data_IF_330347478698
#
_entry.id   IF_330347478698
#
_cell.length_a   1.000
_cell.length_b   1.000
_cell.length_c   1.000
_cell.angle_alpha   90.00
_cell.angle_beta   90.00
_cell.angle_gamma   90.00
#
_symmetry.space_group_name_H-M   'P 1'
#
loop_
_entity.id
_entity.type
_entity.pdbx_description
1 polymer ?
#
# COMPACT_ATOMS: atom_id res chain seq x y z
N UNK A 1 14.57 19.10 7.00
CA UNK A 1 15.56 17.29 7.30
C UNK A 1 16.46 16.94 5.61
N UNK A 2 17.24 16.51 5.89
CA UNK A 2 17.84 16.58 4.29
C UNK A 2 17.03 15.49 3.63
N UNK A 3 16.16 15.79 2.98
CA UNK A 3 15.27 15.22 1.88
C UNK A 3 16.19 14.37 0.28
N UNK A 4 17.30 14.39 0.51
CA UNK A 4 17.67 13.26 -0.03
C UNK A 4 18.59 11.82 0.42
N UNK A 5 18.55 11.76 1.30
CA UNK A 5 18.65 10.62 2.40
C UNK A 5 17.25 9.45 1.84
N UNK A 6 17.89 8.32 1.64
CA UNK A 6 17.07 7.13 1.65
C UNK A 6 16.42 7.16 3.16
N UNK A 7 15.23 6.64 3.35
CA UNK A 7 15.21 6.01 4.80
C UNK A 7 15.51 4.48 4.63
N UNK A 8 14.71 4.02 3.78
CA UNK A 8 15.15 2.62 3.16
C UNK A 8 15.30 2.16 2.26
N UNK A 9 16.33 1.30 1.93
CA UNK A 9 16.87 0.70 0.29
C UNK A 9 16.85 -0.73 0.28
N UNK A 10 15.96 -1.42 -0.24
CA UNK A 10 15.87 -2.82 -0.37
C UNK A 10 16.45 -3.17 -2.39
N UNK A 11 17.27 -4.18 -2.35
CA UNK A 11 18.08 -4.42 -3.60
C UNK A 11 17.42 -6.02 -3.77
N UNK A 12 17.18 -6.34 -4.55
CA UNK A 12 17.38 -7.86 -5.34
C UNK A 12 16.81 -8.67 -4.40
N UNK A 13 15.70 -8.21 -3.17
CA UNK A 13 15.38 -9.15 -2.15
C UNK A 13 14.34 -10.66 -2.71
N UNK A 14 14.93 -11.82 -2.73
CA UNK A 14 14.13 -12.41 -2.72
C UNK A 14 14.08 -13.71 -1.66
N UNK A 15 12.63 -13.66 -1.24
CA UNK A 15 12.36 -14.61 -0.14
C UNK A 15 11.58 -15.89 -0.70
N UNK A 16 11.77 -17.01 -0.26
CA UNK A 16 11.26 -18.38 -0.23
C UNK A 16 10.34 -18.63 0.81
N UNK A 17 9.49 -19.40 0.49
CA UNK A 17 8.45 -20.07 1.67
C UNK A 17 8.33 -21.87 0.75
N UNK A 18 9.35 -22.72 0.74
CA UNK A 18 9.58 -23.58 0.23
C UNK A 18 9.48 -23.47 -1.23
N UNK A 19 8.29 -23.88 -1.67
CA UNK A 19 8.22 -23.89 -3.38
C UNK A 19 7.83 -22.29 -3.79
N UNK A 20 6.92 -21.82 -2.25
CA UNK A 20 6.51 -20.37 -3.30
C UNK A 20 7.68 -19.08 -3.14
N UNK A 21 7.63 -18.41 -4.16
CA UNK A 21 8.21 -17.68 -4.07
C UNK A 21 7.46 -16.13 -3.62
N UNK A 22 7.62 -15.84 -2.37
CA UNK A 22 6.78 -14.72 -1.90
C UNK A 22 7.95 -13.20 -1.57
N UNK A 23 8.80 -13.38 -2.17
CA UNK A 23 9.26 -12.23 -3.08
C UNK A 23 10.35 -12.82 -4.21
N UNK A 24 10.27 -11.85 -5.67
CA UNK A 24 11.15 -12.40 -6.40
C UNK A 24 11.60 -10.69 -7.08
N UNK A 25 13.02 -11.29 -6.50
CA UNK A 25 14.33 -10.22 -6.92
C UNK A 25 13.60 -8.47 -6.84
N UNK A 26 12.66 -8.56 -5.47
CA UNK A 26 11.85 -6.83 -4.92
C UNK A 26 13.17 -6.29 -5.23
N UNK A 27 12.40 -5.06 -5.01
CA UNK A 27 13.76 -3.45 -4.99
C UNK A 27 12.58 -2.30 -4.45
N UNK A 28 12.56 -1.69 -3.58
CA UNK A 28 12.36 -0.96 -3.10
C UNK A 28 13.18 0.13 -2.64
N UNK A 29 13.01 1.65 -2.84
CA UNK A 29 13.57 3.14 -1.84
C UNK A 29 12.60 3.97 -1.66
N UNK A 30 12.84 3.71 -0.28
CA UNK A 30 11.91 5.50 0.54
C UNK A 30 12.79 6.09 0.82
N UNK A 31 12.24 7.88 0.49
CA UNK A 31 13.12 8.54 1.05
C UNK A 31 12.48 9.18 2.49
N UNK A 32 13.80 10.17 2.93
CA UNK A 32 13.44 10.13 4.25
C UNK A 32 12.12 11.12 4.29
N UNK A 33 11.20 11.29 5.16
CA UNK A 33 10.20 11.93 5.09
C UNK A 33 8.92 11.74 4.63
N UNK A 34 8.83 10.67 3.93
CA UNK A 34 8.10 10.87 2.59
C UNK A 34 6.89 9.72 3.21
N UNK A 35 5.90 9.72 3.26
CA UNK A 35 4.75 8.73 2.71
C UNK A 35 4.51 7.76 2.02
N UNK A 36 5.33 6.46 2.21
CA UNK A 36 5.16 5.46 0.52
C UNK A 36 4.55 4.52 0.91
N UNK A 37 3.52 4.09 -0.05
CA UNK A 37 2.27 3.04 -0.25
C UNK A 37 3.04 2.04 -0.61
N UNK A 38 2.98 1.11 -0.05
CA UNK A 38 2.74 0.21 -0.73
C UNK A 38 1.22 -1.02 -0.93
N UNK A 39 0.73 -1.00 -2.33
CA UNK A 39 -0.27 -1.52 -2.74
C UNK A 39 -0.82 -2.72 -3.27
N UNK A 40 -1.25 -3.76 -2.93
CA UNK A 40 -1.51 -5.07 -3.46
C UNK A 40 -2.73 -5.94 -2.91
N UNK A 41 -3.03 -6.93 -3.76
CA UNK A 41 -4.20 -7.51 -3.27
C UNK A 41 -3.75 -8.81 -1.77
N UNK A 42 -4.15 -9.02 -1.07
CA UNK A 42 -3.89 -9.94 0.35
C UNK A 42 -2.91 -11.17 -0.86
N UNK A 43 -1.75 -11.86 -0.45
CA UNK A 43 -0.85 -12.60 -0.74
C UNK A 43 0.09 -11.98 -1.62
N UNK A 44 0.12 -10.60 -1.84
CA UNK A 44 1.04 -9.79 -2.83
C UNK A 44 2.44 -9.74 -2.10
N UNK A 45 2.69 -9.95 -1.12
CA UNK A 45 4.25 -9.82 -0.12
C UNK A 45 4.33 -8.56 0.74
N UNK A 46 3.33 -7.78 0.85
CA UNK A 46 3.11 -6.69 1.74
C UNK A 46 3.94 -7.18 3.07
N UNK A 47 3.02 -7.79 3.81
CA UNK A 47 3.58 -8.08 4.92
C UNK A 47 4.91 -9.26 5.25
N UNK A 48 4.92 -9.48 4.15
CA UNK A 48 6.16 -10.37 3.93
C UNK A 48 7.87 -9.06 3.84
N UNK A 49 7.50 -8.43 2.81
CA UNK A 49 8.07 -7.33 2.39
C UNK A 49 8.37 -6.39 3.94
N UNK A 50 7.60 -6.16 4.41
CA UNK A 50 8.00 -5.37 6.08
C UNK A 50 8.65 -6.33 6.76
N UNK A 51 8.29 -7.49 6.84
CA UNK A 51 8.86 -8.76 8.32
C UNK A 51 10.47 -8.95 7.58
N UNK A 52 10.98 -8.71 6.13
CA UNK A 52 12.27 -8.80 5.85
C UNK A 52 13.10 -7.27 6.04
N UNK A 53 12.47 -6.11 6.35
CA UNK A 53 12.96 -4.90 5.98
C UNK A 53 13.22 -5.09 7.76
N UNK A 54 12.54 -5.37 8.27
CA UNK A 54 12.46 -5.25 10.07
C UNK A 54 13.59 -6.66 10.52
N UNK A 55 14.13 -7.28 9.92
CA UNK A 55 14.94 -8.60 9.85
C UNK A 55 14.23 -9.36 10.96
N UNK A 56 12.63 -9.53 10.89
CA UNK A 56 11.90 -10.45 11.40
C UNK A 56 11.96 -11.89 10.87
N UNK A 57 11.84 -11.75 9.59
CA UNK A 57 12.25 -13.19 8.45
C UNK A 57 13.93 -13.21 7.99
N UNK A 58 14.02 -14.11 7.83
CA UNK A 58 15.30 -14.07 6.55
C UNK A 58 14.63 -14.52 5.48
N UNK A 59 15.72 -13.73 4.81
CA UNK A 59 15.58 -13.43 3.15
C UNK A 59 16.76 -14.54 2.62
N UNK A 60 16.32 -14.87 1.19
CA UNK A 60 17.35 -15.95 0.55
C UNK A 60 18.33 -14.97 -0.19
N UNK A 61 18.06 -14.17 -0.85
CA UNK A 61 19.21 -13.27 -1.58
C UNK A 61 18.14 -11.60 -1.49
N UNK A 62 19.47 -10.77 -1.22
CA UNK A 62 19.40 -9.67 -1.35
C UNK A 62 19.95 -8.99 -0.51
N UNK A 63 19.74 -7.37 -0.36
CA UNK A 63 20.33 -6.18 0.76
C UNK A 63 18.96 -5.52 0.88
N UNK A 64 19.07 -5.14 2.53
CA UNK A 64 18.75 -4.10 3.33
C UNK A 64 19.18 -3.45 3.46
N UNK A 65 19.36 -1.78 3.32
CA UNK A 65 19.73 -0.70 4.20
C UNK A 65 18.42 -0.27 4.92
N UNK A 66 18.27 0.73 6.22
CA UNK A 66 17.34 1.55 6.95
C UNK A 66 18.62 2.40 7.35
N UNK A 67 17.98 3.49 7.10
CA UNK A 67 18.87 5.01 7.29
C UNK A 67 20.27 4.72 7.37
N UNK A 68 20.94 4.10 5.89
CA UNK A 68 22.03 4.07 5.19
C UNK A 68 22.64 2.86 5.88
N UNK A 69 22.04 2.17 6.90
CA UNK A 69 23.36 1.20 7.64
C UNK A 69 22.52 -0.71 7.21
N UNK A 70 23.02 -1.13 7.58
CA UNK A 70 22.77 -2.82 6.92
C UNK A 70 21.54 -3.45 8.04
N UNK A 71 20.67 -3.53 7.91
CA UNK A 71 19.82 -4.45 8.60
C UNK A 71 19.76 -6.07 8.68
N UNK A 72 19.90 -6.08 10.74
CA UNK A 72 20.30 -8.03 10.80
C UNK A 72 19.18 -7.77 11.71
N UNK A 73 19.20 -8.44 12.73
CA UNK A 73 18.43 -9.22 13.77
C UNK A 73 18.69 -8.31 14.85
N UNK A 74 19.98 -8.16 14.72
CA UNK A 74 20.52 -7.54 16.12
C UNK A 74 20.55 -5.98 15.81
N UNK A 75 19.88 -5.55 14.82
CA UNK A 75 20.47 -4.02 14.85
C UNK A 75 19.54 -2.99 15.88
N UNK A 76 19.68 -3.26 17.05
CA UNK A 76 18.89 -2.49 18.11
C UNK A 76 18.54 -0.96 17.94
N UNK A 77 20.28 -0.62 17.76
CA UNK A 77 19.87 1.14 17.80
C UNK A 77 18.71 1.54 16.35
N UNK A 78 18.90 0.94 15.40
CA UNK A 78 18.07 1.15 14.13
C UNK A 78 16.39 1.00 14.65
N UNK A 79 16.48 -0.15 15.28
CA UNK A 79 14.83 -0.73 15.34
C UNK A 79 14.74 0.27 16.17
N UNK A 80 15.05 0.93 17.54
CA UNK A 80 14.85 1.82 18.85
C UNK A 80 14.15 3.11 17.55
N UNK A 81 14.79 3.39 16.48
CA UNK A 81 13.80 4.09 15.68
C UNK A 81 12.92 4.30 15.03
N UNK A 82 12.55 2.78 15.05
CA UNK A 82 11.39 2.00 14.00
C UNK A 82 9.77 2.12 14.96
N UNK A 83 8.73 2.15 14.78
CA UNK A 83 7.93 2.14 15.25
C UNK A 83 7.07 1.22 14.01
N UNK A 84 6.13 0.16 14.76
CA UNK A 84 5.69 -0.48 13.86
C UNK A 84 4.21 -1.21 14.26
N UNK A 85 3.24 -1.15 13.40
CA UNK A 85 1.39 -1.12 13.79
C UNK A 85 1.16 -2.19 12.66
N UNK A 86 0.97 -3.55 13.30
CA UNK A 86 0.56 -4.83 12.37
C UNK A 86 -0.82 -5.12 12.18
N UNK A 87 -1.02 -5.79 11.07
CA UNK A 87 -2.54 -5.84 11.00
C UNK A 87 -3.25 -6.59 11.97
N UNK A 88 -2.67 -7.62 12.89
CA UNK A 88 -3.19 -8.05 14.07
C UNK A 88 -3.32 -6.90 15.45
N UNK A 89 -4.13 -6.77 16.46
CA UNK A 89 -3.88 -6.06 17.34
C UNK A 89 -2.91 -6.37 18.48
N UNK A 90 -1.95 -6.35 18.78
CA UNK A 90 -1.01 -6.79 19.61
C UNK A 90 -0.59 -5.75 21.21
N UNK A 91 -2.23 -6.00 21.85
CA UNK A 91 -1.94 -5.15 23.29
C UNK A 91 -2.18 -6.60 24.05
N UNK A 92 -1.78 -6.25 25.72
CA UNK A 92 -2.01 -7.29 27.07
C UNK A 92 -3.26 -6.89 27.01
N UNK A 93 -4.33 -7.91 27.12
CA UNK A 93 -5.77 -7.89 27.51
C UNK A 93 -5.80 -7.25 29.26
N UNK A 94 -4.88 -7.66 29.79
CA UNK A 94 -4.82 -7.64 31.35
C UNK A 94 -4.26 -6.18 31.72
N UNK A 95 -3.66 -5.61 30.83
CA UNK A 95 -2.93 -3.89 31.06
C UNK A 95 -4.64 -2.94 30.45
N UNK A 96 -4.61 -2.19 31.19
CA UNK A 96 -5.61 -0.61 30.88
C UNK A 96 -4.82 -0.70 29.51
N UNK A 97 -5.43 0.80 29.15
CA UNK A 97 -5.66 1.51 27.52
C UNK A 97 -3.59 2.45 28.29
N UNK A 98 -3.93 2.90 28.80
CA UNK A 98 -2.77 3.67 29.93
C UNK A 98 -1.15 3.15 30.08
N UNK A 99 -1.70 2.18 30.64
CA UNK A 99 -0.92 0.85 31.11
C UNK A 99 -0.33 0.05 29.77
N UNK A 100 -0.66 -0.12 28.87
CA UNK A 100 -0.26 -0.56 27.45
C UNK A 100 0.47 0.69 26.90
N UNK A 101 0.00 1.62 26.44
CA UNK A 101 0.80 2.76 26.27
C UNK A 101 2.04 3.19 26.65
N UNK A 102 2.15 2.85 28.37
CA UNK A 102 3.00 3.19 28.76
C UNK A 102 4.39 2.27 28.90
N UNK A 103 3.64 0.77 29.04
CA UNK A 103 4.86 -0.62 28.54
C UNK A 103 5.40 -0.45 27.53
N UNK A 104 4.91 -0.68 26.41
CA UNK A 104 5.37 -0.38 24.70
C UNK A 104 6.26 0.88 24.32
N UNK A 105 5.81 2.29 25.25
CA UNK A 105 6.75 3.32 25.29
C UNK A 105 8.20 2.94 26.16
N UNK A 106 8.17 2.16 27.57
CA UNK A 106 8.91 1.89 28.18
C UNK A 106 9.63 1.01 27.70
N UNK A 107 9.87 0.14 26.82
CA UNK A 107 10.82 -0.31 26.36
C UNK A 107 12.04 0.51 25.42
N UNK A 108 11.33 2.23 25.10
CA UNK A 108 11.98 2.59 24.52
C UNK A 108 12.93 4.07 25.62
N UNK A 109 11.97 4.37 26.36
CA UNK A 109 11.96 5.50 27.10
C UNK A 109 12.04 5.01 28.29
N UNK A 110 13.10 5.41 28.76
CA UNK A 110 13.39 5.10 30.26
C UNK A 110 13.51 5.84 31.70
N UNK A 111 13.19 7.58 30.85
CA UNK A 111 13.12 8.62 31.62
C UNK A 111 11.27 8.79 31.68
N UNK A 112 10.77 8.51 33.08
CA UNK A 112 9.50 8.28 33.84
C UNK A 112 8.80 9.44 33.10
N UNK A 113 9.36 10.54 33.49
CA UNK A 113 8.65 12.13 32.89
C UNK A 113 8.18 12.21 31.59
N UNK A 114 9.16 12.13 30.63
CA UNK A 114 9.50 11.63 29.16
C UNK A 114 8.28 10.71 28.94
N UNK A 115 8.31 9.80 29.59
CA UNK A 115 7.63 8.73 29.29
C UNK A 115 5.92 8.79 29.54
N UNK A 116 5.33 9.53 30.52
CA UNK A 116 4.19 9.95 31.00
C UNK A 116 3.71 11.39 29.79
N UNK A 117 4.86 12.11 29.41
CA UNK A 117 4.18 13.15 28.56
C UNK A 117 4.22 12.32 27.18
N UNK A 118 4.77 11.19 27.04
CA UNK A 118 4.94 10.39 25.02
C UNK A 118 3.57 9.66 25.78
N UNK A 119 2.96 8.96 26.34
CA UNK A 119 1.77 8.48 26.88
C UNK A 119 0.80 9.25 26.38
N UNK A 120 0.71 10.58 27.40
CA UNK A 120 -0.59 10.84 27.28
C UNK A 120 -0.24 12.21 25.59
N UNK A 121 0.46 12.52 25.18
CA UNK A 121 0.77 12.92 23.94
C UNK A 121 0.34 11.87 22.93
N UNK A 122 0.65 10.47 22.73
CA UNK A 122 0.02 9.41 21.66
C UNK A 122 -1.21 8.97 22.22
N UNK A 123 -2.06 9.32 23.42
CA UNK A 123 -3.17 9.11 23.60
C UNK A 123 -4.17 10.14 23.05
N UNK A 124 -3.76 11.24 23.13
CA UNK A 124 -4.26 12.26 22.39
C UNK A 124 -4.52 12.19 21.34
N UNK A 125 -3.37 11.72 20.80
CA UNK A 125 -3.05 11.93 19.08
C UNK A 125 -4.02 11.09 18.23
N UNK A 126 -4.05 9.77 19.12
CA UNK A 126 -5.28 9.01 18.41
C UNK A 126 -6.29 8.98 19.21
N UNK A 127 -6.95 10.30 19.85
CA UNK A 127 -8.20 10.10 20.65
C UNK A 127 -8.82 9.16 21.43
N UNK A 128 -8.10 8.79 22.54
CA UNK A 128 -8.18 7.50 23.22
C UNK A 128 -8.01 8.28 24.76
N UNK A 129 -7.96 9.52 24.87
CA UNK A 129 -7.79 9.61 26.14
C UNK A 129 -8.99 9.55 27.36
N UNK A 130 -10.09 9.41 27.03
CA UNK A 130 -10.93 8.97 27.66
C UNK A 130 -11.40 7.44 27.79
N UNK A 131 -10.62 6.83 27.51
CA UNK A 131 -10.31 5.58 27.74
C UNK A 131 -9.51 4.91 28.56
N UNK A 132 -8.83 5.89 29.14
CA UNK A 132 -7.12 5.63 29.52
C UNK A 132 -7.56 4.25 30.22
N UNK A 133 -8.45 3.82 31.62
CA UNK A 133 -8.40 3.23 32.67
C UNK A 133 -9.58 2.42 31.62
N UNK A 134 -9.47 2.13 31.05
CA UNK A 134 -10.47 0.91 30.01
C UNK A 134 -9.29 -0.21 29.83
N UNK A 135 -10.16 -1.23 30.17
CA UNK A 135 -8.91 -2.79 29.18
C UNK A 135 -10.01 -2.86 28.20
N UNK A 136 -8.99 -3.67 27.39
CA UNK A 136 -8.80 -3.78 25.62
C UNK A 136 -10.03 -5.01 25.40
N UNK A 137 -10.26 -5.08 26.39
CA UNK A 137 -11.73 -6.11 25.58
C UNK A 137 -13.14 -5.27 25.64
N UNK A 138 -12.79 -3.99 26.43
CA UNK A 138 -14.15 -2.93 26.77
C UNK A 138 -14.08 -2.21 25.56
N UNK A 139 -13.03 -2.08 24.70
CA UNK A 139 -13.09 -1.36 23.70
C UNK A 139 -14.14 -1.82 22.36
N UNK A 140 -14.07 -0.97 21.78
CA UNK A 140 -15.00 -1.00 20.55
C UNK A 140 -13.34 -1.59 19.16
N UNK A 141 -13.98 -2.44 18.18
CA UNK A 141 -12.69 -2.34 17.56
C UNK A 141 -11.85 -1.34 16.63
N UNK A 142 -12.78 0.06 16.72
CA UNK A 142 -12.12 1.18 15.77
C UNK A 142 -11.00 1.63 17.09
N UNK A 143 -11.64 1.46 18.55
CA UNK A 143 -11.11 1.70 19.59
C UNK A 143 -9.65 1.21 19.82
N UNK A 144 -9.66 -0.40 19.93
CA UNK A 144 -8.62 -1.30 20.18
C UNK A 144 -7.87 -1.15 19.02
N UNK A 145 -7.98 -0.22 17.59
CA UNK A 145 -7.07 -0.21 16.76
C UNK A 145 -6.29 1.01 16.85
N UNK A 146 -6.86 2.27 17.34
CA UNK A 146 -6.38 3.27 17.84
C UNK A 146 -5.21 3.08 19.26
N UNK A 147 -5.76 2.18 20.20
CA UNK A 147 -4.61 1.64 20.94
C UNK A 147 -3.01 1.19 20.41
N UNK A 148 -4.11 -0.19 19.72
CA UNK A 148 -2.56 -0.83 18.88
C UNK A 148 -1.96 0.34 17.84
N UNK A 149 -2.28 1.49 17.25
CA UNK A 149 -1.19 2.79 16.56
C UNK A 149 -0.45 3.69 17.88
N UNK A 150 -1.20 3.83 19.18
CA UNK A 150 -0.67 4.65 20.09
C UNK A 150 0.21 4.00 20.63
N UNK A 151 0.22 2.65 20.75
CA UNK A 151 1.27 1.67 21.52
C UNK A 151 2.44 1.96 20.32
N UNK A 152 2.30 1.17 18.61
CA UNK A 152 3.30 1.87 17.80
C UNK A 152 3.90 3.02 17.88
N UNK A 153 3.96 3.98 17.95
CA UNK A 153 4.26 5.26 17.76
C UNK A 153 4.80 6.07 19.28
N UNK A 154 4.46 5.76 20.66
CA UNK A 154 4.01 6.70 21.81
C UNK A 154 5.61 7.05 21.61
N UNK A 155 7.26 6.37 21.06
CA UNK A 155 8.34 6.88 21.69
C UNK A 155 8.86 7.01 20.57
N UNK A 156 7.69 8.10 19.45
CA UNK A 156 8.39 8.89 18.76
C UNK A 156 9.35 8.23 17.81
N UNK A 157 9.33 6.85 17.27
CA UNK A 157 9.96 6.76 15.95
C UNK A 157 9.93 8.09 14.86
N UNK A 158 11.21 7.50 14.31
CA UNK A 158 11.48 8.59 12.95
C UNK A 158 11.21 7.32 11.67
N UNK A 159 11.07 6.46 12.09
CA UNK A 159 10.22 5.14 10.66
C UNK A 159 9.16 4.45 10.99
N UNK A 160 7.96 4.54 10.46
CA UNK A 160 6.93 4.34 11.10
C UNK A 160 6.09 2.81 9.86
N UNK A 161 6.35 1.87 10.15
CA UNK A 161 5.50 1.11 9.53
C UNK A 161 3.69 0.92 9.56
N UNK A 162 2.93 1.12 8.96
CA UNK A 162 1.56 0.64 9.21
C UNK A 162 0.90 -0.39 8.22
N UNK A 163 0.96 -1.79 8.88
CA UNK A 163 0.47 -2.65 8.04
C UNK A 163 -1.08 -2.68 7.94
N UNK A 164 -1.78 -2.58 7.18
CA UNK A 164 -3.25 -2.31 6.82
C UNK A 164 -4.07 -1.57 8.37
N UNK A 165 -3.46 -0.67 8.41
CA UNK A 165 -3.98 -0.37 9.82
C UNK A 165 -5.88 -0.22 9.80
N UNK A 166 -6.14 0.19 8.53
CA UNK A 166 -7.24 0.44 8.52
C UNK A 166 -8.90 -0.59 8.38
N UNK A 167 -8.01 -1.88 8.42
CA UNK A 167 -8.80 -3.41 7.90
C UNK A 167 -10.02 -3.43 9.66
N UNK A 168 -10.90 -3.56 8.83
CA UNK A 168 -12.16 -3.63 9.98
C UNK A 168 -12.55 -2.17 10.98
N UNK A 169 -11.89 -1.35 10.36
CA UNK A 169 -12.43 -0.09 11.02
C UNK A 169 -13.59 0.30 10.35
N UNK A 170 -14.60 1.25 10.77
CA UNK A 170 -15.47 2.15 10.78
C UNK A 170 -14.78 3.42 9.99
N UNK A 171 -16.02 3.92 8.77
CA UNK A 171 -15.37 5.09 7.90
C UNK A 171 -15.25 6.60 8.97
N UNK A 172 -15.81 6.74 9.75
CA UNK A 172 -15.52 7.30 10.89
C UNK A 172 -14.11 7.59 11.48
N UNK A 173 -13.49 6.32 12.11
CA UNK A 173 -12.25 5.88 12.82
C UNK A 173 -11.47 5.86 11.73
N UNK A 174 -11.64 5.13 11.06
CA UNK A 174 -10.85 5.00 9.22
C UNK A 174 -10.48 6.83 8.93
N UNK A 175 -10.80 7.78 8.99
CA UNK A 175 -10.71 9.14 8.54
C UNK A 175 -9.76 9.08 9.67
N UNK A 176 -9.57 9.45 10.66
CA UNK A 176 -9.02 9.78 11.98
C UNK A 176 -7.76 9.05 12.28
N UNK A 177 -7.54 7.79 11.44
CA UNK A 177 -6.56 7.51 11.54
C UNK A 177 -5.47 7.48 10.49
N UNK A 178 -6.04 8.22 8.92
CA UNK A 178 -5.45 8.64 7.85
C UNK A 178 -4.75 9.74 8.47
N UNK A 179 -5.60 11.15 8.94
CA UNK A 179 -5.20 11.83 9.47
C UNK A 179 -4.24 12.09 10.62
N UNK A 180 -4.42 11.50 11.13
CA UNK A 180 -3.64 10.86 12.21
C UNK A 180 -1.71 10.70 11.51
N UNK A 181 -2.27 9.38 11.02
CA UNK A 181 -0.61 9.20 9.82
C UNK A 181 -0.14 10.58 9.30
N UNK A 182 -0.68 11.45 8.42
CA UNK A 182 -0.67 12.76 7.64
C UNK A 182 -0.12 13.59 8.75
N UNK A 183 -0.53 13.90 10.31
CA UNK A 183 -0.03 14.31 11.27
C UNK A 183 1.27 13.82 11.30
N UNK A 184 1.92 12.63 11.80
CA UNK A 184 3.07 12.09 12.37
C UNK A 184 4.05 12.48 11.14
N UNK A 185 3.75 12.54 9.85
CA UNK A 185 4.37 12.63 8.68
C UNK A 185 4.80 14.13 8.89
N UNK A 186 3.84 15.27 8.84
CA UNK A 186 4.50 16.33 9.46
C UNK A 186 5.17 16.36 10.63
N UNK A 187 4.96 15.80 11.43
CA UNK A 187 6.16 16.59 12.45
C UNK A 187 7.04 15.42 12.19
N UNK A 188 7.78 14.92 10.86
CA UNK A 188 8.77 14.88 10.51
C UNK A 188 9.23 13.07 10.60
N UNK A 189 8.09 12.05 10.97
CA UNK A 189 8.17 10.74 10.66
C UNK A 189 8.25 10.30 8.95
N UNK A 190 9.18 9.12 8.43
CA UNK A 190 8.46 8.60 7.20
C UNK A 190 7.91 7.46 7.62
N UNK A 191 6.53 7.07 6.60
CA UNK A 191 6.09 5.92 7.06
C UNK A 191 5.82 5.21 5.70
N UNK A 192 5.87 4.12 6.14
CA UNK A 192 5.41 2.86 5.35
C UNK A 192 3.79 2.31 5.65
N UNK A 193 2.82 2.70 4.63
CA UNK A 193 1.62 2.19 4.58
C UNK A 193 1.30 1.46 3.51
N UNK A 194 0.62 0.16 4.20
CA UNK A 194 -0.11 -0.91 3.17
C UNK A 194 -1.19 -0.85 3.51
N UNK A 195 -2.11 -1.40 1.99
CA UNK A 195 -3.49 -0.99 1.87
C UNK A 195 -3.68 -2.20 0.98
N UNK A 196 -4.95 -2.64 0.72
CA UNK A 196 -5.21 -3.45 -0.63
C UNK A 196 -6.29 -1.76 -1.56
N UNK A 197 -6.84 -1.09 -0.34
CA UNK A 197 -7.29 0.51 -0.68
C UNK A 197 -7.22 1.12 -1.67
N UNK A 198 -7.27 1.16 -2.63
CA UNK A 198 -6.55 2.37 -3.82
C UNK A 198 -6.66 3.37 -2.82
N UNK A 199 -8.08 4.24 -2.44
CA UNK A 199 -8.21 5.43 -2.41
C UNK A 199 -7.69 5.89 -0.85
N UNK A 200 -7.58 5.31 0.04
CA UNK A 200 -6.76 5.24 0.66
C UNK A 200 -5.05 5.81 0.68
N UNK A 201 -4.88 4.79 -0.32
CA UNK A 201 -3.19 5.28 -0.53
C UNK A 201 -2.73 6.18 -1.52
N UNK A 202 -4.27 6.70 -2.39
CA UNK A 202 -4.74 7.80 -3.19
C UNK A 202 -4.61 8.86 -2.43
N UNK A 203 -4.98 8.85 -1.39
CA UNK A 203 -5.39 10.27 -0.32
C UNK A 203 -4.13 10.27 0.56
N UNK A 204 -3.33 9.51 1.28
CA UNK A 204 -2.38 9.42 2.00
C UNK A 204 -0.63 9.90 1.57
N UNK A 205 -0.34 8.55 0.39
CA UNK A 205 0.76 8.64 -0.14
C UNK A 205 1.29 9.33 -0.99
N UNK A 206 2.83 9.67 -1.20
CA UNK A 206 3.54 10.66 -1.93
C UNK A 206 4.01 9.84 -2.81
N UNK A 207 4.18 8.52 -2.95
CA UNK A 207 4.47 8.01 -3.59
C UNK A 207 3.51 6.38 -3.74
N UNK A 208 3.32 5.21 -4.55
CA UNK A 208 2.73 4.39 -4.36
C UNK A 208 3.72 3.04 -5.55
N UNK A 209 4.12 2.21 -4.86
CA UNK A 209 4.49 0.96 -5.56
C UNK A 209 2.92 -0.12 -5.58
N UNK A 210 3.04 -0.45 -5.98
CA UNK A 210 1.84 -1.77 -6.78
C UNK A 210 2.93 -2.78 -6.64
N UNK A 211 2.32 -3.84 -6.33
CA UNK A 211 2.69 -5.38 -6.38
C UNK A 211 2.01 -6.52 -6.17
N UNK A 212 2.11 -7.33 -7.03
CA UNK A 212 1.68 -8.72 -6.73
C UNK A 212 2.81 -9.85 -7.10
N UNK A 213 1.70 -11.06 -6.60
CA UNK A 213 2.92 -11.85 -6.17
C UNK A 213 4.35 -12.23 -6.21
N UNK A 214 4.36 -11.37 -5.02
CA UNK A 214 5.93 -10.64 -4.96
C UNK A 214 6.70 -9.60 -5.85
N UNK A 215 6.34 -9.00 -6.82
CA UNK A 215 6.97 -8.20 -8.07
C UNK A 215 6.49 -7.23 -7.83
N UNK A 216 7.26 -5.77 -7.75
CA UNK A 216 7.21 -4.57 -8.22
C UNK A 216 6.29 -4.57 -9.32
N UNK A 217 4.81 -4.00 -9.97
CA UNK A 217 4.39 -3.93 -11.13
C UNK A 217 4.90 -2.14 -11.73
N UNK A 218 4.41 -1.77 -10.84
CA UNK A 218 4.58 0.45 -11.48
C UNK A 218 5.03 0.55 -9.44
N UNK A 219 5.64 1.87 -9.74
CA UNK A 219 6.09 2.63 -8.80
C UNK A 219 5.93 4.17 -9.29
N UNK A 220 5.39 4.95 -8.92
CA UNK A 220 5.02 6.37 -9.43
C UNK A 220 4.16 6.74 -7.99
N UNK A 221 4.35 8.52 -8.64
CA UNK A 221 3.21 9.75 -7.54
C UNK A 221 2.06 9.13 -8.65
N UNK A 222 1.08 9.23 -7.59
CA UNK A 222 -0.64 9.11 -7.98
C UNK A 222 -0.91 9.92 -9.11
N UNK A 223 -0.22 10.60 -9.96
CA UNK A 223 -0.80 10.83 -10.91
C UNK A 223 0.33 10.77 -11.97
N UNK A 224 1.75 9.75 -11.95
CA UNK A 224 2.33 9.29 -12.94
C UNK A 224 1.80 7.81 -13.28
N UNK A 225 1.25 7.17 -11.89
CA UNK A 225 0.46 5.83 -11.97
C UNK A 225 -0.83 6.16 -12.97
N UNK A 226 -1.78 7.16 -12.27
CA UNK A 226 -3.13 7.33 -13.59
C UNK A 226 -2.64 7.74 -14.72
N UNK A 227 -1.48 8.04 -15.13
CA UNK A 227 -0.91 8.79 -16.57
C UNK A 227 -0.31 7.08 -17.19
N UNK A 228 0.12 6.33 -16.42
CA UNK A 228 0.01 4.44 -16.69
C UNK A 228 -1.04 4.31 -17.41
N UNK A 229 -2.00 4.08 -16.89
CA UNK A 229 -3.90 3.66 -16.73
C UNK A 229 -4.18 4.19 -17.72
N UNK A 230 -4.27 5.32 -17.89
CA UNK A 230 -4.83 6.73 -18.56
C UNK A 230 -4.56 6.16 -20.46
N UNK A 231 -3.60 6.14 -20.53
CA UNK A 231 -2.72 5.18 -21.70
C UNK A 231 -3.54 3.86 -22.49
N UNK A 232 -4.05 2.81 -21.28
CA UNK A 232 -4.82 1.90 -21.49
C UNK A 232 -6.73 2.53 -21.32
N UNK A 233 -7.42 2.49 -23.05
CA UNK A 233 -8.63 2.69 -23.50
C UNK A 233 -8.87 1.05 -23.89
N UNK A 234 -10.21 0.66 -22.98
CA UNK A 234 -11.22 -0.42 -23.74
C UNK A 234 -11.80 0.26 -24.05
N UNK A 235 -12.19 -0.03 -25.70
CA UNK A 235 -13.12 0.27 -26.55
C UNK A 235 -14.28 -0.91 -26.89
N UNK A 236 -15.73 -0.85 -25.95
CA UNK A 236 -16.71 -1.96 -25.95
C UNK A 236 -17.64 -1.58 -27.38
N UNK A 237 -17.80 -2.89 -28.33
CA UNK A 237 -18.96 -2.94 -29.41
C UNK A 237 -19.87 -3.70 -29.18
N UNK A 238 -20.76 -3.37 -28.64
CA UNK A 238 -22.56 -4.76 -29.43
C UNK A 238 -22.39 -5.26 -30.62
N UNK A 239 -21.84 -6.53 -31.30
CA UNK A 239 -22.06 -6.62 -32.38
C UNK A 239 -22.57 -8.04 -32.14
N UNK A 240 -23.27 -9.09 -33.08
CA UNK A 240 -24.03 -9.88 -33.18
C UNK A 240 -23.03 -11.16 -33.57
N UNK A 241 -22.18 -10.93 -34.32
CA UNK A 241 -21.48 -12.17 -34.35
C UNK A 241 -19.85 -11.73 -35.45
N UNK A 242 -18.94 -12.44 -34.99
CA UNK A 242 -17.48 -12.55 -35.50
C UNK A 242 -16.51 -13.37 -35.64
N UNK A 243 -16.38 -13.67 -36.50
CA UNK A 243 -15.44 -14.93 -37.44
C UNK A 243 -14.16 -14.51 -36.83
N UNK A 244 -13.56 -15.80 -36.26
CA UNK A 244 -12.24 -15.66 -36.36
C UNK A 244 -11.01 -15.02 -36.92
N UNK A 245 -11.11 -15.15 -38.18
CA UNK A 245 -10.70 -13.87 -39.10
C UNK A 245 -10.31 -12.99 -38.52
N UNK A 246 -11.60 -11.93 -38.26
CA UNK A 246 -12.44 -11.05 -37.67
C UNK A 246 -11.72 -10.37 -36.47
N UNK A 247 -11.50 -11.45 -35.78
CA UNK A 247 -11.23 -11.46 -34.27
C UNK A 247 -9.35 -11.27 -34.10
N UNK A 248 -8.97 -12.05 -35.13
CA UNK A 248 -7.36 -12.02 -35.49
C UNK A 248 -7.15 -10.61 -36.25
N UNK A 249 -7.95 -9.96 -36.74
CA UNK A 249 -7.35 -8.51 -37.72
C UNK A 249 -7.82 -7.43 -36.57
N UNK A 250 -8.49 -8.03 -35.69
CA UNK A 250 -8.59 -6.98 -34.91
C UNK A 250 -7.69 -6.62 -33.59
N UNK A 251 -6.90 -8.06 -33.51
CA UNK A 251 -5.89 -8.16 -32.54
C UNK A 251 -5.01 -7.06 -33.26
N UNK A 252 -4.89 -6.81 -34.48
CA UNK A 252 -3.17 -6.76 -35.35
C UNK A 252 -3.90 -5.22 -35.37
N UNK A 253 -4.68 -4.61 -34.44
CA UNK A 253 -4.95 -2.97 -34.32
C UNK A 253 -3.99 -2.19 -34.02
N UNK A 254 -3.40 -1.04 -34.63
CA UNK A 254 -2.21 -0.46 -34.18
C UNK A 254 -2.52 -0.36 -32.20
N UNK A 255 -1.80 -0.76 -31.25
CA UNK A 255 -1.79 -0.57 -30.03
C UNK A 255 -2.42 -1.56 -29.38
N UNK A 256 -3.61 -2.02 -30.24
CA UNK A 256 -4.06 -3.08 -28.99
C UNK A 256 -3.63 -4.46 -28.92
N UNK A 257 -3.58 -4.43 -27.47
CA UNK A 257 -3.27 -5.61 -27.00
C UNK A 257 -3.62 -6.73 -26.48
N UNK A 258 -5.12 -6.64 -26.84
CA UNK A 258 -5.63 -8.16 -25.95
C UNK A 258 -7.61 -7.74 -26.52
N UNK A 259 -7.50 -8.34 -27.26
CA UNK A 259 -9.07 -8.47 -27.67
C UNK A 259 -9.77 -9.62 -27.36
N UNK A 260 -11.05 -9.47 -27.15
CA UNK A 260 -12.14 -10.54 -26.39
C UNK A 260 -13.83 -10.24 -26.75
N UNK A 261 -14.27 -11.44 -27.36
CA UNK A 261 -15.74 -11.06 -27.64
C UNK A 261 -16.61 -12.69 -26.79
N UNK A 262 -17.20 -12.16 -26.58
CA UNK A 262 -18.12 -12.77 -25.56
C UNK A 262 -19.65 -12.61 -25.50
N UNK A 263 -20.48 -12.93 -25.47
CA UNK A 263 -22.13 -12.97 -25.41
C UNK A 263 -22.72 -11.51 -26.20
N UNK A 264 -21.89 -11.44 -27.57
CA UNK A 264 -22.35 -10.16 -28.48
C UNK A 264 -21.54 -9.01 -28.01
N UNK A 265 -20.77 -8.40 -26.93
CA UNK A 265 -20.07 -7.88 -26.38
C UNK A 265 -18.33 -7.71 -27.11
N UNK A 266 -18.47 -7.12 -27.94
CA UNK A 266 -16.70 -7.34 -28.48
C UNK A 266 -15.55 -6.33 -27.63
N UNK A 267 -14.49 -6.45 -26.63
CA UNK A 267 -13.88 -5.68 -26.10
C UNK A 267 -12.69 -5.61 -26.50
N UNK A 268 -12.00 -4.67 -26.94
CA UNK A 268 -10.69 -4.31 -27.68
C UNK A 268 -9.99 -2.87 -26.70
N UNK A 269 -8.71 -3.74 -26.11
CA UNK A 269 -8.10 -3.16 -24.95
C UNK A 269 -6.59 -2.45 -25.78
N UNK A 270 -6.42 -1.10 -25.88
CA UNK A 270 -5.45 -0.49 -26.39
C UNK A 270 -4.40 0.15 -25.12
N UNK A 271 -3.18 -0.35 -25.66
CA UNK A 271 -1.83 0.68 -24.95
C UNK A 271 -1.76 2.10 -25.51
N UNK A 272 -2.03 2.86 -24.65
CA UNK A 272 -1.72 4.19 -25.55
C UNK A 272 -2.29 4.49 -27.05
N UNK A 273 -2.07 5.89 -27.36
CA UNK A 273 -2.58 6.14 -28.88
C UNK A 273 -3.56 7.34 -28.64
N UNK A 274 -3.87 8.03 -29.65
CA UNK A 274 -4.83 9.13 -29.65
C UNK A 274 -5.80 8.69 -30.69
N UNK A 275 -7.41 8.27 -30.79
CA UNK A 275 -8.36 8.15 -31.75
C UNK A 275 -8.11 6.81 -31.92
N UNK A 276 -7.97 5.75 -30.96
CA UNK A 276 -7.93 4.19 -31.36
C UNK A 276 -9.51 3.67 -31.81
N UNK A 277 -10.76 4.44 -31.01
CA UNK A 277 -11.94 4.20 -31.63
C UNK A 277 -12.47 4.58 -32.76
N UNK A 278 -11.94 5.80 -33.21
CA UNK A 278 -11.66 5.73 -34.89
C UNK A 278 -11.39 4.48 -36.08
N UNK A 279 -10.02 4.34 -35.35
CA UNK A 279 -9.51 3.01 -36.11
C UNK A 279 -10.65 1.98 -35.72
N UNK A 280 -11.17 1.47 -35.12
CA UNK A 280 -12.30 0.28 -34.59
C UNK A 280 -13.42 0.48 -35.81
N UNK A 281 -13.65 1.66 -35.67
CA UNK A 281 -15.49 1.83 -36.43
C UNK A 281 -14.39 2.02 -38.07
N UNK A 282 -13.70 2.61 -38.57
CA UNK A 282 -12.97 2.28 -40.26
C UNK A 282 -12.75 1.01 -40.03
N UNK A 283 -12.72 0.07 -39.14
CA UNK A 283 -12.71 -1.32 -39.39
C UNK A 283 -14.00 -1.87 -39.79
N UNK A 284 -14.78 -1.76 -38.59
CA UNK A 284 -15.74 -2.35 -38.76
C UNK A 284 -16.57 -2.06 -39.80
N UNK A 285 -16.85 -0.90 -40.22
CA UNK A 285 -17.25 -0.49 -41.73
C UNK A 285 -16.98 -0.67 -42.88
N UNK A 286 -15.66 -1.00 -43.10
CA UNK A 286 -14.85 -1.31 -44.06
C UNK A 286 -14.86 -2.92 -44.42
N UNK A 287 -15.32 -3.61 -43.07
CA UNK A 287 -15.50 -4.55 -43.20
C UNK A 287 -17.00 -5.13 -43.10
N UNK A 288 -18.20 -4.33 -43.39
CA UNK A 288 -19.65 -4.00 -43.33
C UNK A 288 -20.29 -4.48 -42.35
N UNK A 289 -19.74 -4.33 -40.98
CA UNK A 289 -20.10 -5.38 -39.78
C UNK A 289 -21.23 -4.45 -39.41
N UNK A 290 -22.17 -5.04 -38.70
CA UNK A 290 -23.58 -4.24 -38.22
C UNK A 290 -23.05 -4.09 -36.61
N UNK A 291 -22.86 -2.98 -36.28
CA UNK A 291 -22.86 -3.01 -34.83
C UNK A 291 -23.62 -1.94 -34.09
N UNK A 292 -24.08 -2.20 -32.77
CA UNK A 292 -24.71 -1.20 -32.00
C UNK A 292 -23.72 -0.66 -31.46
N UNK A 293 -24.26 -0.25 -29.91
CA UNK A 293 -23.44 0.99 -29.63
C UNK A 293 -21.93 0.59 -28.97
N UNK A 294 -21.48 1.92 -29.20
CA UNK A 294 -19.88 1.88 -29.18
C UNK A 294 -19.58 2.65 -27.95
N UNK A 295 -18.76 2.53 -26.75
CA UNK A 295 -18.62 3.25 -25.95
C UNK A 295 -16.86 2.82 -25.46
N UNK A 296 -16.39 4.16 -24.83
CA UNK A 296 -14.76 3.88 -24.51
C UNK A 296 -15.04 3.74 -22.95
N UNK A 297 -14.47 2.84 -22.54
CA UNK A 297 -14.40 2.90 -20.72
C UNK A 297 -12.68 2.92 -20.70
N UNK A 298 -12.49 4.07 -19.60
CA UNK A 298 -11.45 4.48 -19.73
C UNK A 298 -11.44 3.62 -17.68
N UNK A 299 -10.06 2.63 -18.00
CA UNK A 299 -9.41 2.35 -16.46
C UNK A 299 -9.39 2.63 -15.48
N UNK A 300 -9.87 2.93 -14.57
CA UNK A 300 -9.92 3.94 -13.02
C UNK A 300 -8.82 2.70 -12.35
N UNK A 301 -8.33 3.47 -11.83
CA UNK A 301 -7.31 2.52 -11.41
C UNK A 301 -8.34 1.54 -10.09
#
# INVERSE_FOLDING_TARGET
>A
MDTTKNAIEVTNLVKRYKELVALDHFNLTVKTGEIFGLLGPNGSGKTTTINCILSLLTYDKGDIKVFGQEMYSNSYDIKREIGVVMQNVAVYDELTVYENIDYFCGLYVSDKKLREKYVKEAMDFVDIADYSKFLPKKLSGGLLRRLNIACGIAHKPKLIFFDEPTVAVDPQSRNKILEGIKKLNRDGATIIYTSHYMEEVEQLCDRILIMDKGKALALGTKDELKRMIKNTETINVEIADLSEAQLDALKQLHNAYQVSFENGQLRIYFSGGRHNIIHVLDYLEQNNLSFGQVYTQIQTL
#
